data_IF_290476695444
#
_entry.id   IF_290476695444
#
_cell.length_a   1.000
_cell.length_b   1.000
_cell.length_c   1.000
_cell.angle_alpha   90.00
_cell.angle_beta   90.00
_cell.angle_gamma   90.00
#
_symmetry.space_group_name_H-M   'P 1'
#
loop_
_entity.id
_entity.type
_entity.pdbx_description
1 polymer ?
#
# COMPACT_ATOMS: atom_id res chain seq x y z
N UNK A 1 -47.49 62.55 19.02
CA UNK A 1 -46.78 61.44 19.92
C UNK A 1 -45.82 62.14 20.58
N UNK A 2 -45.95 62.36 21.73
CA UNK A 2 -44.56 62.55 22.24
C UNK A 2 -42.96 62.14 22.40
N UNK A 3 -42.37 63.53 21.88
CA UNK A 3 -40.56 62.96 21.38
C UNK A 3 -40.11 61.70 22.17
N UNK A 4 -40.37 61.01 23.28
CA UNK A 4 -40.21 60.04 23.94
C UNK A 4 -40.32 58.96 23.01
N UNK A 5 -41.68 59.10 22.29
CA UNK A 5 -42.43 57.51 21.52
C UNK A 5 -41.51 57.31 20.58
N UNK A 6 -41.24 58.38 20.13
CA UNK A 6 -40.05 58.27 18.52
C UNK A 6 -38.83 57.63 18.81
N UNK A 7 -38.06 58.52 19.24
CA UNK A 7 -36.98 57.72 20.07
C UNK A 7 -37.27 56.17 20.30
N UNK A 8 -38.20 55.77 21.08
CA UNK A 8 -37.73 54.39 21.37
C UNK A 8 -38.62 53.69 20.13
N UNK A 9 -39.48 54.33 19.01
CA UNK A 9 -38.94 53.53 18.30
C UNK A 9 -38.07 53.24 17.17
N UNK A 10 -37.27 54.29 16.77
CA UNK A 10 -35.94 54.24 16.14
C UNK A 10 -34.99 53.51 16.91
N UNK A 11 -34.76 53.22 18.26
CA UNK A 11 -34.08 52.69 18.70
C UNK A 11 -34.01 51.10 18.67
N UNK A 12 -35.24 50.70 19.19
CA UNK A 12 -36.07 49.12 18.78
C UNK A 12 -35.55 48.83 17.00
N UNK A 13 -35.72 49.76 15.96
CA UNK A 13 -36.01 49.30 14.74
C UNK A 13 -34.28 49.37 14.19
N UNK A 14 -33.57 50.28 15.13
CA UNK A 14 -31.52 50.43 15.21
C UNK A 14 -31.41 48.60 15.57
N UNK A 15 -31.93 48.46 16.88
CA UNK A 15 -31.21 46.88 17.58
C UNK A 15 -32.01 45.58 16.77
N UNK A 16 -32.95 45.81 16.04
CA UNK A 16 -33.79 44.65 15.26
C UNK A 16 -32.89 44.45 14.05
N UNK A 17 -32.24 45.59 13.74
CA UNK A 17 -32.05 45.39 12.49
C UNK A 17 -30.10 44.87 12.75
N UNK A 18 -29.36 45.47 13.45
CA UNK A 18 -27.91 44.96 14.08
C UNK A 18 -28.32 43.91 14.44
N UNK A 19 -29.46 43.33 15.23
CA UNK A 19 -29.09 41.96 15.60
C UNK A 19 -29.84 41.01 14.53
N UNK A 20 -30.32 41.44 13.30
CA UNK A 20 -30.60 40.42 11.85
C UNK A 20 -29.37 40.74 11.27
N UNK A 21 -28.40 41.48 11.03
CA UNK A 21 -27.56 41.17 10.41
C UNK A 21 -26.51 40.48 11.32
N UNK A 22 -26.49 40.63 12.29
CA UNK A 22 -25.56 39.91 13.02
C UNK A 22 -26.18 38.28 13.06
N UNK A 23 -26.86 37.55 13.23
CA UNK A 23 -27.48 36.55 13.23
C UNK A 23 -27.68 35.76 11.94
N UNK A 24 -27.65 36.88 10.50
CA UNK A 24 -27.72 36.60 8.89
C UNK A 24 -26.16 35.69 8.83
N UNK A 25 -25.07 36.86 9.40
CA UNK A 25 -23.45 36.59 9.27
C UNK A 25 -22.86 35.22 9.84
N UNK A 26 -23.46 35.28 11.63
CA UNK A 26 -23.39 33.81 11.91
C UNK A 26 -23.96 32.85 11.25
N UNK A 27 -25.00 32.75 10.78
CA UNK A 27 -25.82 31.71 10.07
C UNK A 27 -25.13 31.61 8.39
N UNK A 28 -24.44 32.29 7.75
CA UNK A 28 -23.44 32.42 6.67
C UNK A 28 -21.98 31.71 6.85
N UNK A 29 -21.65 31.66 8.30
CA UNK A 29 -20.40 31.42 8.52
C UNK A 29 -20.20 29.75 9.01
N UNK A 30 -21.37 29.45 9.73
CA UNK A 30 -22.10 28.34 9.80
C UNK A 30 -22.61 27.40 8.62
N UNK A 31 -22.75 27.63 7.61
CA UNK A 31 -23.21 27.32 6.47
C UNK A 31 -22.28 27.07 5.92
N UNK A 32 -20.87 27.95 5.25
CA UNK A 32 -19.81 27.99 4.92
C UNK A 32 -18.99 26.48 5.60
N UNK A 33 -18.40 26.67 6.67
CA UNK A 33 -17.79 25.75 7.63
C UNK A 33 -18.41 24.05 7.50
N UNK A 34 -19.78 23.95 7.32
CA UNK A 34 -20.59 22.88 7.20
C UNK A 34 -20.38 22.28 5.85
N UNK A 35 -20.84 23.08 4.80
CA UNK A 35 -20.51 22.99 3.38
C UNK A 35 -18.27 22.20 3.05
N UNK A 36 -18.02 23.13 3.63
CA UNK A 36 -16.48 23.13 3.66
C UNK A 36 -16.20 21.79 4.24
N UNK A 37 -16.60 20.85 5.82
CA UNK A 37 -16.44 19.91 6.43
C UNK A 37 -17.28 18.43 5.35
N UNK A 38 -18.27 19.12 4.70
CA UNK A 38 -18.92 17.99 3.80
C UNK A 38 -17.80 17.81 2.28
N UNK A 39 -17.41 18.93 2.06
CA UNK A 39 -16.65 18.41 0.61
C UNK A 39 -15.82 18.10 1.10
N UNK A 40 -14.80 18.14 2.64
CA UNK A 40 -13.62 17.22 2.78
C UNK A 40 -13.96 16.21 3.16
N UNK A 41 -15.17 15.54 3.64
CA UNK A 41 -15.58 13.99 3.52
C UNK A 41 -15.71 13.42 2.52
N UNK A 42 -16.68 14.37 1.71
CA UNK A 42 -16.46 13.51 0.42
C UNK A 42 -15.47 13.27 -0.44
N UNK A 43 -14.57 14.04 -0.26
CA UNK A 43 -13.16 13.65 -0.97
C UNK A 43 -12.48 12.77 -0.18
N UNK A 44 -12.66 12.92 1.05
CA UNK A 44 -12.25 11.58 1.60
C UNK A 44 -12.70 10.15 1.12
N UNK A 45 -14.22 9.85 1.41
CA UNK A 45 -15.01 8.88 0.45
C UNK A 45 -14.25 8.42 -0.82
N UNK A 46 -14.06 9.70 -1.72
CA UNK A 46 -13.71 9.58 -2.92
C UNK A 46 -12.39 8.53 -3.01
N UNK A 47 -11.38 9.62 -2.37
CA UNK A 47 -10.02 8.79 -2.25
C UNK A 47 -10.13 7.05 -1.48
N UNK A 48 -10.69 7.54 -0.90
CA UNK A 48 -10.68 5.73 -0.03
C UNK A 48 -11.31 4.81 -1.33
N UNK A 49 -12.62 5.17 -1.87
CA UNK A 49 -12.83 4.39 -3.08
C UNK A 49 -12.17 3.88 -3.96
N UNK A 50 -11.52 4.93 -4.66
CA UNK A 50 -10.67 4.77 -5.58
C UNK A 50 -9.17 4.19 -5.22
N UNK A 51 -8.60 4.35 -3.73
CA UNK A 51 -7.69 3.35 -3.10
C UNK A 51 -7.84 1.76 -3.16
N UNK A 52 -9.66 1.31 -2.85
CA UNK A 52 -10.07 0.51 -2.62
C UNK A 52 -9.79 -0.12 -4.15
N UNK A 53 -10.47 0.64 -5.29
CA UNK A 53 -10.81 0.17 -6.14
C UNK A 53 -9.26 -0.59 -7.03
N UNK A 54 -7.69 0.46 -6.59
CA UNK A 54 -6.66 0.02 -7.14
C UNK A 54 -6.17 -0.97 -6.39
N UNK A 55 -6.54 -1.24 -4.85
CA UNK A 55 -5.91 -2.57 -4.43
C UNK A 55 -6.93 -3.36 -4.85
N UNK A 56 -8.12 -3.87 -5.26
CA UNK A 56 -8.75 -4.60 -5.78
C UNK A 56 -8.39 -5.44 -7.49
N UNK A 57 -7.56 -4.32 -8.43
CA UNK A 57 -6.70 -4.47 -9.44
C UNK A 57 -5.93 -5.17 -8.80
N UNK A 58 -5.14 -4.61 -7.95
CA UNK A 58 -3.87 -5.50 -7.38
C UNK A 58 -3.91 -6.53 -7.51
N UNK A 59 -5.02 -6.90 -6.15
CA UNK A 59 -5.11 -8.35 -5.70
C UNK A 59 -5.21 -9.30 -6.82
N UNK A 60 -6.09 -9.15 -7.78
CA UNK A 60 -6.54 -9.90 -8.62
C UNK A 60 -5.56 -10.40 -9.66
N UNK A 61 -4.57 -9.04 -10.20
CA UNK A 61 -3.46 -9.03 -10.77
C UNK A 61 -2.46 -10.57 -10.15
N UNK A 62 -2.46 -9.98 -8.98
CA UNK A 62 -1.36 -10.42 -8.10
C UNK A 62 -1.89 -12.71 -7.75
N UNK A 63 -3.11 -12.13 -7.68
CA UNK A 63 -3.32 -14.04 -7.80
C UNK A 63 -3.18 -14.92 -8.73
N UNK A 64 -3.12 -14.44 -10.01
CA UNK A 64 -2.19 -14.88 -11.37
C UNK A 64 -1.04 -15.30 -11.47
N UNK A 65 -0.05 -14.50 -10.56
CA UNK A 65 1.58 -13.95 -10.68
C UNK A 65 2.44 -15.00 -9.18
N UNK A 66 1.33 -14.85 -8.60
CA UNK A 66 2.31 -15.46 -7.40
C UNK A 66 2.63 -17.31 -7.68
N UNK A 67 3.98 -17.60 -7.18
CA UNK A 67 3.75 -18.61 -7.47
C UNK A 67 3.07 -19.69 -6.52
N UNK A 68 3.15 -20.78 -7.32
CA UNK A 68 2.04 -22.09 -6.75
C UNK A 68 2.88 -22.26 -5.24
N UNK A 69 3.77 -22.43 -4.79
CA UNK A 69 4.05 -22.44 -3.39
C UNK A 69 3.56 -21.50 -2.04
N UNK A 70 3.10 -20.62 -2.82
CA UNK A 70 2.89 -19.55 -2.06
C UNK A 70 1.05 -19.26 -2.16
N UNK A 71 0.75 -20.34 -2.62
CA UNK A 71 -0.84 -20.25 -2.35
C UNK A 71 -1.76 -19.67 -1.57
N UNK A 72 -2.57 -18.75 -1.55
CA UNK A 72 -3.41 -17.92 -0.27
C UNK A 72 -2.61 -16.84 -0.17
N UNK A 73 -1.84 -16.17 -0.29
CA UNK A 73 -1.16 -14.79 -0.67
C UNK A 73 -1.58 -14.03 -1.87
N UNK A 74 -1.89 -12.81 -1.59
CA UNK A 74 -2.15 -11.30 -2.73
C UNK A 74 -1.73 -10.23 -1.86
N UNK A 75 -0.97 -9.68 -2.94
CA UNK A 75 -0.70 -8.56 -2.77
C UNK A 75 -2.22 -7.59 -2.19
N UNK A 76 -1.79 -6.38 -1.13
CA UNK A 76 -2.94 -5.53 -0.70
C UNK A 76 -3.49 -6.58 0.42
N UNK A 77 -3.31 -7.84 0.80
CA UNK A 77 -3.82 -8.83 2.19
C UNK A 77 -3.18 -8.40 3.62
N UNK A 78 -3.61 -8.19 4.30
CA UNK A 78 -3.31 -7.44 5.70
C UNK A 78 -2.41 -8.51 6.54
N UNK A 79 -1.85 -8.37 7.12
CA UNK A 79 -0.69 -9.15 8.11
C UNK A 79 -1.40 -10.33 8.49
N UNK A 80 -2.32 -10.42 9.01
CA UNK A 80 -3.03 -11.36 10.11
C UNK A 80 -4.09 -12.40 8.78
N UNK A 81 -4.62 -11.94 7.86
CA UNK A 81 -4.83 -12.63 6.43
C UNK A 81 -3.91 -13.53 6.08
N UNK A 82 -2.34 -12.73 6.03
CA UNK A 82 -1.30 -13.92 5.04
C UNK A 82 -0.99 -14.24 6.25
N UNK A 83 -0.70 -14.15 7.97
CA UNK A 83 -0.09 -15.63 8.46
C UNK A 83 -0.95 -16.16 9.07
N UNK A 84 -2.49 -16.22 8.40
CA UNK A 84 -3.77 -16.92 8.62
C UNK A 84 -4.02 -18.66 7.13
N UNK A 85 -3.33 -18.05 6.24
CA UNK A 85 -2.73 -18.46 5.20
C UNK A 85 -1.61 -18.94 5.15
N UNK A 86 -0.48 -18.18 6.21
CA UNK A 86 1.07 -19.18 5.77
C UNK A 86 1.20 -19.01 7.43
N UNK A 87 0.98 -19.67 8.29
CA UNK A 87 1.64 -20.41 9.62
C UNK A 87 2.94 -20.17 10.08
N UNK A 88 3.67 -20.87 8.82
CA UNK A 88 5.01 -20.66 9.10
C UNK A 88 5.12 -19.30 8.30
N UNK A 89 4.97 -18.45 8.22
CA UNK A 89 5.64 -16.88 8.34
C UNK A 89 5.95 -16.24 9.53
N UNK A 90 7.27 -16.33 9.37
CA UNK A 90 8.19 -15.49 10.98
C UNK A 90 8.35 -13.79 10.43
N UNK A 91 8.43 -12.92 11.46
CA UNK A 91 8.89 -11.94 11.65
C UNK A 91 10.12 -11.79 11.39
N UNK A 92 10.72 -11.27 10.51
CA UNK A 92 12.40 -11.07 10.06
C UNK A 92 12.61 -9.43 10.45
N UNK A 93 13.58 -10.00 11.95
CA UNK A 93 13.66 -8.43 13.07
C UNK A 93 15.21 -8.27 12.35
N UNK A 94 15.78 -8.91 11.60
CA UNK A 94 17.21 -8.69 11.21
C UNK A 94 17.42 -7.77 10.27
N UNK A 95 16.29 -7.88 9.11
CA UNK A 95 16.23 -6.93 7.81
C UNK A 95 15.62 -5.33 7.56
N UNK A 96 15.75 -4.55 9.28
CA UNK A 96 15.47 -3.23 9.16
C UNK A 96 15.90 -2.83 8.03
N UNK A 97 14.74 -2.18 6.86
CA UNK A 97 15.73 -1.25 5.90
C UNK A 97 15.79 0.15 6.41
N UNK A 98 16.96 1.25 7.00
CA UNK A 98 16.66 1.85 7.24
C UNK A 98 16.02 3.07 6.56
N UNK A 99 16.05 3.01 5.09
CA UNK A 99 15.46 3.59 4.42
C UNK A 99 14.14 3.53 3.95
N UNK A 100 13.66 2.42 4.36
CA UNK A 100 12.20 1.87 4.25
C UNK A 100 11.57 1.69 6.25
N UNK A 101 11.71 2.79 6.92
CA UNK A 101 10.95 2.36 8.07
C UNK A 101 9.95 2.01 8.79
N UNK A 102 8.81 2.11 7.80
CA UNK A 102 7.26 2.13 7.81
C UNK A 102 6.72 0.51 7.42
N UNK A 103 7.85 -0.48 7.12
CA UNK A 103 7.61 -1.41 6.51
C UNK A 103 8.41 -2.48 7.65
N UNK A 104 7.45 -3.63 7.15
CA UNK A 104 7.57 -4.48 8.31
C UNK A 104 7.91 -5.94 7.33
N UNK A 105 8.63 -6.89 7.69
CA UNK A 105 9.21 -7.63 6.97
C UNK A 105 8.87 -9.38 7.80
N UNK A 106 8.12 -10.18 7.18
CA UNK A 106 8.14 -11.37 7.57
C UNK A 106 9.24 -11.92 6.47
N UNK A 107 9.65 -13.24 7.43
CA UNK A 107 10.15 -14.30 6.21
C UNK A 107 9.35 -15.96 6.38
N UNK A 108 9.31 -16.55 4.96
CA UNK A 108 9.29 -18.03 5.27
C UNK A 108 10.19 -18.57 4.63
N UNK A 109 10.62 -19.66 5.00
CA UNK A 109 11.41 -20.69 4.46
C UNK A 109 10.66 -22.03 4.22
N UNK A 110 11.85 -22.79 2.88
CA UNK A 110 10.91 -23.72 2.15
C UNK A 110 11.95 -25.30 2.44
N UNK A 111 11.46 -26.36 2.26
CA UNK A 111 12.15 -27.31 2.68
C UNK A 111 13.03 -27.56 1.43
N UNK A 112 12.49 -27.09 0.13
CA UNK A 112 14.00 -27.09 -1.05
C UNK A 112 14.78 -25.99 -0.76
N UNK A 113 15.08 -25.31 0.24
CA UNK A 113 15.69 -24.24 0.60
C UNK A 113 15.56 -22.77 0.17
N UNK A 114 14.33 -23.00 -0.46
CA UNK A 114 13.97 -21.44 -1.01
C UNK A 114 13.65 -20.24 0.51
N UNK A 115 13.13 -19.20 -0.18
CA UNK A 115 13.01 -18.28 0.83
C UNK A 115 12.20 -17.08 0.85
N UNK A 116 10.67 -17.18 0.99
CA UNK A 116 9.88 -15.80 0.24
C UNK A 116 10.05 -14.66 1.84
N UNK A 117 10.44 -13.75 1.06
CA UNK A 117 10.20 -12.51 2.08
C UNK A 117 8.77 -11.71 1.42
N UNK A 118 7.70 -11.56 2.52
CA UNK A 118 6.68 -10.85 2.44
C UNK A 118 7.03 -9.33 3.32
N UNK A 119 6.56 -8.47 2.59
CA UNK A 119 6.99 -6.84 2.47
C UNK A 119 5.77 -5.93 3.32
N UNK A 120 5.35 -5.66 4.37
CA UNK A 120 4.08 -5.09 4.69
C UNK A 120 4.41 -3.31 4.82
N UNK A 121 3.45 -2.81 4.91
CA UNK A 121 2.87 -1.82 4.74
C UNK A 121 2.61 -1.26 6.06
N UNK A 122 2.89 -0.78 7.13
CA UNK A 122 2.37 -0.40 8.41
C UNK A 122 1.24 0.24 8.24
N UNK A 123 1.14 1.42 7.80
CA UNK A 123 -0.12 2.06 7.92
C UNK A 123 -0.23 2.74 6.22
N UNK A 124 -1.49 1.93 6.07
CA UNK A 124 -2.34 0.98 5.78
C UNK A 124 -1.52 -0.64 5.82
N UNK A 125 -1.89 -1.42 7.04
CA UNK A 125 -1.44 -2.63 7.31
C UNK A 125 -1.53 -3.60 5.63
N UNK A 126 -0.73 -3.89 4.96
CA UNK A 126 -1.31 -4.48 3.48
C UNK A 126 0.24 -4.90 2.87
N UNK A 127 0.42 -6.08 2.31
CA UNK A 127 1.28 -7.06 1.85
C UNK A 127 1.47 -5.91 0.50
N UNK A 128 2.39 -5.17 0.52
CA UNK A 128 3.19 -4.36 -1.03
C UNK A 128 4.24 -5.42 -1.29
N UNK A 129 4.69 -6.21 -1.34
CA UNK A 129 5.71 -6.79 -1.59
C UNK A 129 6.17 -8.00 -1.22
N UNK A 130 6.34 -9.26 -2.24
CA UNK A 130 6.58 -10.80 -2.39
C UNK A 130 8.13 -10.40 -3.37
N UNK A 131 8.90 -11.37 -2.07
CA UNK A 131 10.28 -11.26 -2.99
C UNK A 131 10.59 -12.84 -2.82
N UNK A 132 10.87 -14.02 -3.96
CA UNK A 132 11.09 -15.12 -3.31
C UNK A 132 12.54 -14.90 -3.99
N UNK A 133 13.21 -16.07 -3.09
CA UNK A 133 14.92 -16.25 -3.32
C UNK A 133 14.91 -17.51 -3.61
N UNK A 134 14.91 -18.02 -4.70
CA UNK A 134 15.59 -19.61 -5.06
C UNK A 134 17.48 -19.77 -4.64
N UNK A 135 17.02 -20.71 -4.10
CA UNK A 135 18.52 -21.45 -3.93
C UNK A 135 18.54 -22.84 -5.04
N UNK A 136 19.95 -22.32 -5.89
CA UNK A 136 20.02 -23.54 -6.68
C UNK A 136 21.24 -24.63 -6.78
N UNK A 137 21.05 -25.53 -6.78
CA UNK A 137 22.31 -25.99 -6.23
C UNK A 137 23.53 -26.65 -7.42
N UNK A 138 23.25 -25.57 -8.22
CA UNK A 138 24.42 -25.55 -9.45
C UNK A 138 24.61 -24.21 -10.69
N UNK A 139 25.42 -23.91 -10.34
CA UNK A 139 25.22 -23.06 -11.79
C UNK A 139 24.34 -23.23 -13.28
N UNK A 140 24.94 -24.39 -13.34
CA UNK A 140 23.80 -24.71 -14.37
C UNK A 140 22.55 -25.34 -14.17
N UNK A 141 22.06 -25.45 -13.41
CA UNK A 141 20.59 -25.35 -13.11
C UNK A 141 19.64 -23.86 -13.38
N UNK A 142 20.65 -22.86 -13.46
CA UNK A 142 20.23 -21.31 -13.86
C UNK A 142 19.64 -21.13 -15.06
N UNK A 143 20.05 -22.19 -16.27
CA UNK A 143 19.05 -22.25 -17.19
C UNK A 143 17.77 -22.52 -17.50
N UNK A 144 17.86 -23.87 -16.87
CA UNK A 144 16.55 -24.73 -16.44
C UNK A 144 15.46 -23.37 -15.78
N UNK A 145 15.73 -23.19 -14.58
CA UNK A 145 15.13 -22.24 -13.64
C UNK A 145 14.78 -21.26 -14.43
N UNK A 146 15.45 -20.15 -15.11
CA UNK A 146 14.94 -19.17 -16.21
C UNK A 146 14.11 -19.50 -17.33
N UNK A 147 14.42 -20.60 -18.11
CA UNK A 147 13.18 -21.35 -18.72
C UNK A 147 11.75 -21.73 -18.12
N UNK A 148 11.68 -21.82 -17.05
CA UNK A 148 10.49 -22.18 -16.11
C UNK A 148 9.63 -21.26 -15.80
N UNK A 149 10.52 -19.74 -14.98
CA UNK A 149 10.42 -18.29 -14.93
C UNK A 149 9.88 -17.58 -16.23
N UNK A 150 10.14 -18.00 -17.22
CA UNK A 150 9.67 -17.46 -18.78
C UNK A 150 8.70 -18.02 -19.07
N UNK A 151 8.42 -18.93 -18.85
CA UNK A 151 7.59 -19.87 -19.69
C UNK A 151 6.30 -19.42 -18.45
N UNK A 152 6.55 -19.40 -17.31
CA UNK A 152 5.51 -18.94 -16.07
C UNK A 152 5.40 -17.76 -16.63
N UNK A 153 6.13 -16.71 -16.54
CA UNK A 153 5.86 -14.97 -16.48
C UNK A 153 6.02 -14.27 -17.60
N UNK A 154 6.95 -14.73 -18.72
CA UNK A 154 7.21 -14.39 -20.50
C UNK A 154 8.61 -13.83 -20.34
N UNK A 155 8.97 -13.11 -20.60
CA UNK A 155 9.98 -11.85 -20.95
C UNK A 155 10.25 -11.42 -19.88
N UNK A 156 11.56 -11.73 -19.29
CA UNK A 156 11.94 -10.38 -18.25
C UNK A 156 11.77 -8.92 -18.24
N UNK A 157 11.47 -8.20 -17.94
CA UNK A 157 11.14 -6.87 -17.59
C UNK A 157 12.23 -6.21 -17.96
N UNK A 158 13.17 -6.87 -16.37
CA UNK A 158 14.83 -6.29 -16.64
C UNK A 158 15.70 -7.19 -15.77
N UNK A 159 16.86 -6.97 -16.26
CA UNK A 159 18.44 -7.63 -15.25
C UNK A 159 19.13 -6.83 -14.52
N UNK A 160 19.20 -7.29 -13.05
CA UNK A 160 20.23 -6.26 -12.62
C UNK A 160 21.21 -7.47 -11.86
N UNK A 161 22.74 -7.26 -11.92
CA UNK A 161 23.32 -7.34 -11.52
C UNK A 161 23.46 -6.85 -10.12
N UNK A 162 23.46 -6.99 -8.95
CA UNK A 162 23.51 -6.29 -8.12
C UNK A 162 25.27 -6.89 -7.48
N UNK A 163 25.32 -5.79 -6.50
CA UNK A 163 26.95 -6.18 -6.04
C UNK A 163 26.95 -7.04 -4.71
N UNK A 164 26.98 -7.89 -4.35
CA UNK A 164 27.32 -8.72 -3.48
C UNK A 164 26.25 -8.75 -2.57
N UNK A 165 25.68 -10.13 -2.35
CA UNK A 165 25.04 -9.82 -0.88
C UNK A 165 25.25 -11.17 0.09
N UNK A 166 26.22 -10.74 0.78
CA UNK A 166 27.17 -11.58 2.12
C UNK A 166 28.24 -12.39 0.76
N UNK A 167 28.88 -11.34 0.21
CA UNK A 167 30.15 -12.25 -0.57
C UNK A 167 29.38 -13.23 -2.03
N UNK A 168 28.67 -13.98 -2.06
CA UNK A 168 28.14 -13.68 -3.49
C UNK A 168 27.55 -12.99 -4.51
N UNK A 169 28.02 -13.69 -6.05
CA UNK A 169 27.23 -12.48 -6.60
C UNK A 169 25.85 -13.14 -6.91
N UNK A 170 25.12 -12.02 -6.82
CA UNK A 170 23.60 -12.14 -6.99
C UNK A 170 22.69 -11.20 -8.34
N UNK A 171 22.50 -12.34 -8.90
CA UNK A 171 21.37 -11.69 -10.32
C UNK A 171 20.05 -11.64 -9.96
N UNK A 172 19.45 -10.34 -10.18
CA UNK A 172 17.71 -10.07 -9.84
C UNK A 172 17.37 -10.34 -11.55
N UNK A 173 16.19 -11.15 -11.68
CA UNK A 173 15.14 -10.61 -12.77
C UNK A 173 13.93 -10.25 -12.04
N UNK A 174 13.21 -9.89 -13.08
CA UNK A 174 12.13 -8.56 -13.10
C UNK A 174 11.02 -9.28 -13.93
N UNK A 175 9.85 -9.56 -13.63
CA UNK A 175 8.65 -9.04 -14.54
C UNK A 175 7.60 -8.26 -13.71
N UNK A 176 6.88 -7.16 -15.09
CA UNK A 176 6.13 -6.54 -14.46
C UNK A 176 5.30 -6.25 -15.16
N UNK A 177 3.91 -6.90 -14.88
CA UNK A 177 2.39 -6.93 -15.03
C UNK A 177 1.49 -6.04 -14.69
N UNK A 178 1.19 -4.93 -15.71
CA UNK A 178 0.34 -4.00 -14.62
C UNK A 178 0.90 -3.15 -13.56
N UNK A 179 0.86 -3.31 -12.37
CA UNK A 179 0.72 -2.95 -11.13
C UNK A 179 1.62 -3.90 -10.06
N UNK A 180 2.06 -5.10 -10.75
CA UNK A 180 2.35 -6.35 -9.75
C UNK A 180 3.95 -6.22 -10.37
N UNK A 181 5.11 -6.23 -9.61
CA UNK A 181 6.16 -6.82 -10.35
C UNK A 181 6.28 -8.05 -9.36
N UNK A 182 7.03 -9.29 -10.09
CA UNK A 182 7.58 -10.46 -9.63
C UNK A 182 9.14 -10.40 -9.69
N UNK A 183 9.66 -10.57 -8.72
CA UNK A 183 10.94 -10.64 -8.36
C UNK A 183 11.91 -11.93 -8.33
N UNK A 184 12.36 -12.42 -8.52
CA UNK A 184 13.29 -13.75 -8.31
C UNK A 184 15.09 -13.37 -8.36
N UNK A 185 15.58 -13.94 -7.26
CA UNK A 185 16.65 -13.43 -6.93
C UNK A 185 17.61 -14.64 -7.21
N UNK A 186 18.95 -14.94 -7.97
CA UNK A 186 19.80 -16.39 -7.69
C UNK A 186 20.82 -16.09 -6.99
N UNK A 187 20.71 -16.99 -5.88
CA UNK A 187 21.68 -17.00 -5.04
C UNK A 187 22.86 -18.58 -5.52
N UNK A 188 23.79 -17.96 -6.78
CA UNK A 188 24.43 -19.36 -6.92
C UNK A 188 25.25 -19.75 -5.86
N UNK A 189 25.40 -20.89 -5.17
CA UNK A 189 26.44 -21.17 -4.38
C UNK A 189 26.93 -22.25 -5.11
N UNK A 190 28.18 -22.58 -5.19
CA UNK A 190 29.11 -23.10 -5.80
C UNK A 190 29.66 -22.64 -7.27
N UNK A 191 30.58 -22.22 -6.71
CA UNK A 191 32.30 -21.94 -7.59
C UNK A 191 33.32 -22.43 -6.53
#
# INVERSE_FOLDING_TARGET
MSSRARVWTVLGLTVALVGGAFWWIQASEQEEITAAAQAREARRREREAEEQEQWGRVADESDALVPPMLEGIQLGMSIDRARRARPAMEPNVVQRDPDEPDLVHYEERFENGARAVYVFEQDPDRLQRIQVLSMLPSGDAIAPHLMAMNEQYGTPTGVWDCPQTGGVPTRRFTWRHGQVTVVDIFLVYGG
#
